data_IF_213043194601
#
_entry.id   IF_213043194601
#
_cell.length_a   1.000
_cell.length_b   1.000
_cell.length_c   1.000
_cell.angle_alpha   90.00
_cell.angle_beta   90.00
_cell.angle_gamma   90.00
#
_symmetry.space_group_name_H-M   'P 1'
#
loop_
_entity.id
_entity.type
_entity.pdbx_description
1 polymer ?
#
# COMPACT_ATOMS: atom_id res chain seq x y z
N UNK A 1 2.84 71.37 32.42
CA UNK A 1 4.14 70.67 31.30
C UNK A 1 4.01 69.37 31.53
N UNK A 2 3.19 68.66 31.08
CA UNK A 2 2.73 66.85 31.30
C UNK A 2 2.43 66.12 30.43
N UNK A 3 2.69 66.14 28.93
CA UNK A 3 1.98 65.46 27.88
C UNK A 3 2.93 65.60 26.84
N UNK A 4 3.78 65.04 26.78
CA UNK A 4 5.04 64.71 25.32
C UNK A 4 5.57 63.87 25.50
N UNK A 5 5.45 62.77 26.28
CA UNK A 5 6.13 60.91 26.57
C UNK A 5 5.62 60.24 26.19
N UNK A 6 4.32 60.41 26.17
CA UNK A 6 3.36 59.02 25.56
C UNK A 6 2.80 58.88 24.29
N UNK A 7 3.62 59.48 23.48
CA UNK A 7 3.23 59.61 22.03
C UNK A 7 3.97 58.48 20.96
N UNK A 8 5.65 58.24 21.75
CA UNK A 8 6.62 57.69 20.83
C UNK A 8 6.48 56.28 21.41
N UNK A 9 5.89 56.04 22.08
CA UNK A 9 6.01 54.40 22.43
C UNK A 9 5.37 53.27 21.69
N UNK A 10 3.79 53.69 21.50
CA UNK A 10 2.93 53.44 20.48
C UNK A 10 3.34 53.05 19.09
N UNK A 11 3.80 53.57 18.52
CA UNK A 11 4.19 53.41 17.09
C UNK A 11 5.99 52.97 16.51
N UNK A 12 6.55 52.28 17.94
CA UNK A 12 7.18 51.47 17.68
C UNK A 12 7.09 50.20 18.23
N UNK A 13 5.92 49.74 18.85
CA UNK A 13 5.56 48.34 18.56
C UNK A 13 4.82 47.51 17.79
N UNK A 14 4.27 48.62 16.58
CA UNK A 14 3.31 48.44 16.12
C UNK A 14 4.13 47.49 14.40
N UNK A 15 5.48 47.62 14.31
CA UNK A 15 6.65 47.05 13.28
C UNK A 15 6.78 45.70 13.88
N UNK A 16 6.98 45.57 15.05
CA UNK A 16 7.14 43.96 15.62
C UNK A 16 6.06 43.00 15.21
N UNK A 17 5.40 42.91 15.11
CA UNK A 17 4.55 41.91 14.50
C UNK A 17 4.03 41.88 12.81
N UNK A 18 4.22 42.56 12.29
CA UNK A 18 4.43 42.26 10.82
C UNK A 18 5.54 41.00 10.06
N UNK A 19 6.16 40.41 10.62
CA UNK A 19 6.97 39.70 10.43
C UNK A 19 7.12 38.10 11.13
N UNK A 20 5.26 37.65 10.76
CA UNK A 20 4.89 36.92 12.28
C UNK A 20 5.91 35.31 11.78
N UNK A 21 5.92 34.59 13.05
CA UNK A 21 6.73 32.92 12.88
C UNK A 21 6.04 32.43 11.69
N UNK A 22 4.98 32.66 10.96
CA UNK A 22 4.32 31.69 9.93
C UNK A 22 5.45 31.87 8.85
N UNK A 23 6.14 32.94 8.42
CA UNK A 23 6.73 33.33 7.48
C UNK A 23 7.99 32.26 7.26
N UNK A 24 8.39 32.30 8.69
CA UNK A 24 9.76 31.33 9.04
C UNK A 24 9.17 29.75 8.59
N UNK A 25 8.56 29.60 9.44
CA UNK A 25 7.41 28.01 9.16
C UNK A 25 7.51 27.59 7.54
N UNK A 26 7.05 28.47 7.13
CA UNK A 26 6.76 28.22 5.60
C UNK A 26 7.89 27.82 5.01
N UNK A 27 9.10 29.12 5.23
CA UNK A 27 10.39 28.85 4.57
C UNK A 27 11.42 27.84 4.38
N UNK A 28 10.36 27.09 6.33
CA UNK A 28 11.56 25.58 6.58
C UNK A 28 10.76 24.66 5.80
N UNK A 29 9.38 24.61 5.69
CA UNK A 29 8.65 23.41 4.95
C UNK A 29 8.98 23.11 3.79
N UNK A 30 9.54 24.52 3.28
CA UNK A 30 9.66 24.65 1.46
C UNK A 30 10.79 24.05 1.18
N UNK A 31 11.59 24.59 2.31
CA UNK A 31 13.22 24.20 2.13
C UNK A 31 13.55 22.42 2.22
N UNK A 32 12.44 22.22 3.14
CA UNK A 32 12.51 20.65 3.29
C UNK A 32 11.97 20.05 2.25
N UNK A 33 10.64 20.18 1.50
CA UNK A 33 10.07 19.89 0.30
C UNK A 33 11.23 19.50 -1.05
N UNK A 34 11.98 21.30 -1.09
CA UNK A 34 13.08 20.90 -1.77
C UNK A 34 13.75 19.75 -1.73
N UNK A 35 14.59 19.43 -0.99
CA UNK A 35 15.62 18.55 -0.25
C UNK A 35 15.23 17.45 -0.48
N UNK A 36 13.97 16.95 0.08
CA UNK A 36 13.46 15.77 -0.21
C UNK A 36 12.98 15.40 -1.68
N UNK A 37 12.93 16.41 -2.62
CA UNK A 37 12.35 16.33 -4.01
C UNK A 37 13.61 16.09 -4.87
N UNK A 38 14.77 16.82 -4.51
CA UNK A 38 16.39 17.14 -4.89
C UNK A 38 16.83 15.61 -4.84
N UNK A 39 16.48 15.43 -3.26
CA UNK A 39 17.25 14.10 -2.96
C UNK A 39 16.64 12.76 -4.03
N UNK A 40 15.21 12.90 -3.85
CA UNK A 40 14.59 11.43 -4.61
C UNK A 40 15.00 11.69 -6.56
N UNK A 41 14.81 12.95 -6.29
CA UNK A 41 15.88 12.77 -8.14
C UNK A 41 16.86 12.35 -7.93
N UNK A 42 17.50 12.91 -7.26
CA UNK A 42 19.49 12.16 -6.96
C UNK A 42 19.10 10.66 -6.92
N UNK A 43 18.60 10.29 -6.26
CA UNK A 43 18.76 8.62 -5.75
C UNK A 43 18.02 8.18 -7.44
N UNK A 44 16.92 8.74 -8.32
CA UNK A 44 16.37 8.09 -9.29
C UNK A 44 17.85 8.24 -10.38
N UNK A 45 18.32 9.16 -10.42
CA UNK A 45 19.46 9.39 -11.46
C UNK A 45 20.39 8.70 -11.18
N UNK A 46 20.87 8.10 -9.73
CA UNK A 46 22.26 7.29 -9.81
C UNK A 46 21.82 5.79 -9.74
N UNK A 47 20.28 5.41 -9.40
CA UNK A 47 19.78 4.34 -9.61
C UNK A 47 19.46 4.15 -11.31
N UNK A 48 19.11 4.86 -12.19
CA UNK A 48 19.08 5.00 -13.69
C UNK A 48 20.70 4.74 -14.29
N UNK A 49 21.76 5.62 -13.95
CA UNK A 49 23.00 5.76 -14.07
C UNK A 49 23.43 4.36 -13.86
N UNK A 50 23.65 4.24 -12.28
CA UNK A 50 23.85 2.52 -12.32
C UNK A 50 23.05 1.48 -13.07
N UNK A 51 22.52 1.20 -13.48
CA UNK A 51 21.88 0.62 -14.33
C UNK A 51 22.08 0.61 -16.12
N UNK A 52 22.50 1.85 -16.20
CA UNK A 52 23.11 2.25 -17.20
C UNK A 52 24.40 1.54 -17.52
N UNK A 53 25.14 1.69 -16.26
CA UNK A 53 26.68 1.36 -16.30
C UNK A 53 26.99 -0.20 -15.99
N UNK A 54 25.91 -0.86 -15.50
CA UNK A 54 25.86 -2.11 -14.78
C UNK A 54 25.71 -2.82 -16.42
N UNK A 55 24.62 -2.65 -17.22
CA UNK A 55 24.23 -2.94 -18.53
C UNK A 55 25.15 -3.28 -19.86
N UNK A 56 25.94 -2.03 -19.36
CA UNK A 56 26.99 -1.52 -20.65
C UNK A 56 28.22 -2.03 -20.37
N UNK A 57 28.92 -1.94 -19.49
CA UNK A 57 30.18 -2.37 -19.00
C UNK A 57 30.77 -3.55 -18.23
N UNK A 58 29.82 -4.06 -17.06
CA UNK A 58 29.48 -5.22 -16.75
C UNK A 58 29.18 -6.11 -17.08
N UNK A 59 28.19 -6.25 -17.86
CA UNK A 59 27.15 -7.59 -18.18
C UNK A 59 26.72 -7.56 -19.66
N UNK A 60 26.80 -8.64 -20.00
CA UNK A 60 25.76 -8.63 -21.19
C UNK A 60 25.21 -7.74 -21.80
N UNK A 61 24.71 -6.92 -22.70
CA UNK A 61 23.45 -6.52 -22.76
C UNK A 61 22.13 -7.16 -23.07
N UNK A 62 22.72 -8.75 -23.47
CA UNK A 62 21.32 -9.19 -23.51
C UNK A 62 20.87 -10.16 -22.38
N UNK A 63 21.43 -10.50 -21.43
CA UNK A 63 21.60 -10.69 -19.77
C UNK A 63 20.44 -9.47 -19.06
N UNK A 64 21.34 -8.30 -19.09
CA UNK A 64 20.71 -7.19 -18.40
C UNK A 64 20.73 -5.81 -19.48
N UNK A 65 19.59 -5.50 -20.52
CA UNK A 65 19.49 -4.48 -21.41
C UNK A 65 19.39 -3.60 -21.06
N UNK A 66 20.22 -2.50 -21.42
CA UNK A 66 20.08 -1.13 -21.27
C UNK A 66 18.66 -0.73 -21.37
N UNK A 67 18.42 0.83 -20.37
CA UNK A 67 17.24 1.19 -20.08
C UNK A 67 16.76 1.87 -21.21
N UNK A 68 17.29 2.19 -21.79
CA UNK A 68 17.29 3.59 -23.02
C UNK A 68 16.51 1.67 -24.20
N UNK A 69 17.20 0.50 -24.39
CA UNK A 69 16.30 -0.66 -25.12
C UNK A 69 15.04 -1.12 -24.40
N UNK A 70 14.97 -0.79 -23.81
CA UNK A 70 13.70 -1.35 -22.83
C UNK A 70 12.68 -0.37 -22.57
N UNK A 71 12.82 1.42 -23.10
CA UNK A 71 12.02 1.81 -23.21
C UNK A 71 11.47 1.92 -24.62
N UNK A 72 12.54 1.98 -25.82
CA UNK A 72 11.99 1.61 -27.06
C UNK A 72 11.22 0.63 -27.55
N UNK A 73 11.52 -0.80 -26.79
CA UNK A 73 10.59 -1.67 -26.89
C UNK A 73 9.05 -1.37 -25.94
N UNK A 74 9.20 -0.76 -25.20
CA UNK A 74 7.94 -0.73 -24.60
C UNK A 74 7.25 0.75 -25.05
N UNK A 75 7.60 1.41 -25.62
CA UNK A 75 6.88 2.18 -26.53
C UNK A 75 5.80 1.63 -27.51
N UNK A 76 6.22 1.05 -28.44
CA UNK A 76 5.26 -0.11 -29.73
C UNK A 76 4.23 -0.84 -28.90
N UNK A 77 5.02 -1.37 -27.46
CA UNK A 77 3.55 -2.32 -26.77
C UNK A 77 2.82 -1.31 -26.29
N UNK A 78 2.66 -0.34 -25.57
CA UNK A 78 1.77 1.22 -24.84
C UNK A 78 1.18 1.06 -26.14
N UNK A 79 1.21 1.73 -27.54
CA UNK A 79 1.13 2.23 -28.85
C UNK A 79 0.34 1.42 -29.16
N UNK A 80 0.63 0.29 -29.29
CA UNK A 80 -0.30 -0.91 -30.51
C UNK A 80 -1.30 -1.55 -29.00
N UNK A 81 -1.52 -0.98 -27.42
CA UNK A 81 -2.80 -1.48 -26.53
C UNK A 81 -2.20 -2.60 -26.17
N UNK A 82 -1.06 -3.57 -26.56
CA UNK A 82 -0.41 -4.96 -25.64
C UNK A 82 -0.75 -4.55 -24.22
N UNK A 83 0.54 -3.91 -23.38
CA UNK A 83 0.75 -3.39 -22.14
C UNK A 83 -0.87 -3.21 -21.45
N UNK A 84 -1.65 -2.20 -21.96
CA UNK A 84 -3.00 -1.72 -21.62
C UNK A 84 -4.01 -2.46 -21.01
N UNK A 85 -3.72 -3.65 -22.43
CA UNK A 85 -4.97 -5.09 -21.82
C UNK A 85 -4.46 -5.81 -21.04
N UNK A 86 -3.26 -5.84 -20.89
CA UNK A 86 -2.45 -7.02 -19.95
C UNK A 86 -2.54 -6.23 -18.12
N UNK A 87 -2.11 -5.27 -18.40
CA UNK A 87 -2.87 -4.24 -17.40
C UNK A 87 -4.06 -4.10 -16.56
N UNK A 88 -4.96 -4.07 -17.68
CA UNK A 88 -6.19 -4.11 -17.22
C UNK A 88 -6.92 -5.03 -16.77
N UNK A 89 -6.24 -6.11 -17.00
CA UNK A 89 -6.50 -7.57 -16.86
C UNK A 89 -6.04 -8.14 -15.68
N UNK A 90 -4.37 -7.75 -15.32
CA UNK A 90 -4.16 -8.05 -14.18
C UNK A 90 -4.62 -6.86 -13.15
N UNK A 91 -4.80 -6.03 -13.31
CA UNK A 91 -5.59 -4.90 -12.57
C UNK A 91 -6.63 -5.39 -11.66
N UNK A 92 -7.92 -6.12 -12.35
CA UNK A 92 -9.01 -6.41 -12.52
C UNK A 92 -8.94 -7.59 -11.47
N UNK A 93 -8.12 -8.33 -11.44
CA UNK A 93 -7.47 -10.09 -10.77
C UNK A 93 -7.24 -9.37 -9.50
N UNK A 94 -6.10 -8.39 -9.21
CA UNK A 94 -5.88 -7.65 -8.10
C UNK A 94 -7.05 -7.16 -7.29
N UNK A 95 -7.57 -6.36 -7.93
CA UNK A 95 -8.48 -5.64 -7.43
C UNK A 95 -10.08 -6.70 -6.34
N UNK A 96 -10.22 -8.19 -7.15
CA UNK A 96 -11.22 -8.38 -7.05
C UNK A 96 -11.07 -9.77 -5.72
N UNK A 97 -9.19 -10.08 -6.17
CA UNK A 97 -8.83 -10.82 -5.10
C UNK A 97 -8.48 -10.25 -3.47
N UNK A 98 -8.30 -8.99 -3.63
CA UNK A 98 -7.40 -7.65 -2.51
C UNK A 98 -8.93 -7.09 -1.99
N UNK A 99 -10.34 -7.22 -2.52
CA UNK A 99 -11.48 -6.58 -1.71
C UNK A 99 -11.85 -8.03 -0.89
N UNK A 100 -11.85 -9.11 -1.96
CA UNK A 100 -12.75 -9.84 -0.88
C UNK A 100 -11.86 -10.25 0.03
N UNK A 101 -10.40 -11.27 0.02
CA UNK A 101 -9.55 -11.04 0.94
C UNK A 101 -9.43 -10.03 1.84
N UNK A 102 -9.46 -8.96 1.59
CA UNK A 102 -9.97 -7.58 2.76
C UNK A 102 -11.02 -7.56 3.74
N UNK A 103 -12.37 -8.20 2.99
CA UNK A 103 -13.69 -8.00 3.44
C UNK A 103 -13.56 -9.35 4.60
N UNK A 104 -13.16 -10.37 3.86
CA UNK A 104 -13.10 -11.84 4.66
C UNK A 104 -11.52 -11.40 5.99
N UNK A 105 -11.28 -11.13 5.71
CA UNK A 105 -10.16 -10.67 6.69
C UNK A 105 -10.58 -9.62 7.86
N UNK A 106 -11.01 -8.76 7.50
CA UNK A 106 -11.77 -8.16 8.23
C UNK A 106 -12.78 -8.31 9.34
N UNK A 107 -13.66 -9.12 8.79
CA UNK A 107 -14.65 -9.62 9.16
C UNK A 107 -14.10 -10.63 10.18
N UNK A 108 -13.75 -11.72 9.93
CA UNK A 108 -12.70 -12.96 10.75
C UNK A 108 -12.09 -12.17 11.73
N UNK A 109 -11.32 -11.13 11.50
CA UNK A 109 -10.01 -9.96 12.24
C UNK A 109 -11.15 -9.55 13.46
N UNK A 110 -12.23 -8.91 13.03
CA UNK A 110 -13.17 -8.37 13.80
C UNK A 110 -13.78 -9.05 14.66
N UNK A 111 -14.08 -10.66 14.73
CA UNK A 111 -14.63 -11.89 15.30
C UNK A 111 -13.46 -12.43 16.00
N UNK A 112 -12.41 -12.73 15.99
CA UNK A 112 -11.37 -13.39 16.88
C UNK A 112 -11.14 -12.36 17.77
N UNK A 113 -11.00 -10.79 17.18
CA UNK A 113 -10.78 -9.76 18.34
C UNK A 113 -11.16 -10.12 19.06
N UNK A 114 -12.81 -10.12 18.84
CA UNK A 114 -14.06 -9.74 19.99
C UNK A 114 -14.34 -11.14 20.89
N UNK A 115 -14.21 -12.01 20.30
CA UNK A 115 -14.19 -13.37 20.71
C UNK A 115 -12.85 -14.20 21.30
N UNK A 116 -12.42 -14.29 22.39
CA UNK A 116 -10.94 -14.64 22.71
C UNK A 116 -11.08 -16.44 22.95
N UNK A 117 -12.16 -16.68 23.41
CA UNK A 117 -11.51 -18.47 23.25
C UNK A 117 -11.73 -18.60 21.70
N UNK A 118 -12.69 -17.91 20.90
CA UNK A 118 -12.31 -18.50 19.41
C UNK A 118 -10.71 -17.79 18.69
N UNK A 119 -10.41 -16.90 19.38
CA UNK A 119 -9.01 -16.62 18.99
C UNK A 119 -8.66 -17.49 19.16
N UNK A 120 -8.54 -18.31 20.37
CA UNK A 120 -7.22 -18.99 21.57
C UNK A 120 -7.50 -20.47 20.19
N UNK A 121 -8.52 -20.75 20.26
CA UNK A 121 -8.44 -22.16 19.19
C UNK A 121 -8.24 -22.26 17.65
N UNK A 122 -8.48 -20.80 17.39
CA UNK A 122 -7.91 -21.03 15.97
C UNK A 122 -6.52 -20.26 15.88
N UNK A 123 -5.89 -19.57 16.68
CA UNK A 123 -4.58 -18.79 16.48
C UNK A 123 -3.57 -20.01 15.87
N UNK A 124 -3.39 -21.24 16.48
CA UNK A 124 -2.69 -21.73 16.16
C UNK A 124 -2.66 -22.13 14.37
N UNK A 125 -3.89 -22.37 13.89
CA UNK A 125 -4.12 -22.76 12.61
C UNK A 125 -4.02 -21.86 11.90
N UNK A 126 -4.03 -20.32 11.96
CA UNK A 126 -4.27 -19.46 11.40
C UNK A 126 -2.37 -18.86 11.07
N UNK A 127 -1.37 -19.31 12.62
CA UNK A 127 -0.67 -18.73 12.45
C UNK A 127 0.01 -20.01 11.21
N UNK A 128 -0.48 -21.39 11.48
CA UNK A 128 0.79 -22.37 10.77
C UNK A 128 0.43 -22.13 9.12
N UNK A 129 -1.55 -21.29 8.60
CA UNK A 129 -1.85 -21.02 7.19
C UNK A 129 -1.00 -19.92 6.80
N UNK A 130 -1.03 -19.18 7.87
CA UNK A 130 0.22 -17.64 7.07
C UNK A 130 1.55 -17.98 6.56
N UNK A 131 1.75 -18.91 7.20
CA UNK A 131 3.57 -19.16 6.59
C UNK A 131 3.49 -19.88 5.06
N UNK A 132 2.24 -20.35 4.89
CA UNK A 132 1.81 -20.77 3.21
C UNK A 132 1.65 -19.29 2.37
N UNK A 133 2.56 -19.77 1.54
CA UNK A 133 2.77 -18.68 0.60
C UNK A 133 1.51 -19.06 -0.61
N UNK A 134 1.46 -17.81 -1.44
CA UNK A 134 0.20 -17.73 -2.66
C UNK A 134 0.62 -18.70 -3.31
N UNK A 135 1.94 -18.90 -3.67
CA UNK A 135 2.86 -19.80 -4.69
C UNK A 135 2.60 -20.90 -4.47
N UNK A 136 3.02 -21.25 -3.34
CA UNK A 136 2.55 -22.94 -2.44
C UNK A 136 1.51 -22.82 -3.04
N UNK A 137 0.45 -22.45 -2.89
CA UNK A 137 -0.71 -22.86 -2.99
C UNK A 137 -1.57 -22.76 -4.46
N UNK A 138 -0.77 -22.84 -5.52
CA UNK A 138 -0.61 -22.50 -6.67
C UNK A 138 -1.46 -24.29 -7.22
N UNK A 139 -1.12 -25.46 -6.71
CA UNK A 139 -1.26 -26.74 -7.37
C UNK A 139 -2.96 -26.92 -6.57
N UNK A 140 -2.74 -26.56 -5.69
CA UNK A 140 -4.24 -26.53 -4.64
C UNK A 140 -5.02 -25.95 -5.74
N UNK A 141 -4.88 -24.20 -5.25
CA UNK A 141 -6.01 -23.70 -6.39
C UNK A 141 -6.29 -24.04 -7.65
N UNK A 142 -5.23 -24.86 -8.42
CA UNK A 142 -5.55 -25.31 -9.59
C UNK A 142 -6.96 -26.29 -9.58
N UNK A 143 -6.46 -27.41 -8.47
CA UNK A 143 -7.18 -28.71 -8.10
C UNK A 143 -8.77 -28.19 -8.21
N UNK A 144 -9.01 -27.23 -6.67
CA UNK A 144 -9.99 -26.67 -6.68
C UNK A 144 -10.94 -26.26 -7.47
N UNK A 145 -10.09 -25.24 -8.27
CA UNK A 145 -10.90 -24.09 -9.33
C UNK A 145 -10.79 -24.29 -10.12
N UNK A 146 -10.26 -25.77 -10.51
CA UNK A 146 -9.34 -25.53 -12.28
C UNK A 146 -8.81 -24.43 -12.92
N UNK A 147 -8.31 -24.86 -14.10
CA UNK A 147 -7.50 -23.20 -14.57
C UNK A 147 -8.17 -22.29 -15.40
N UNK A 148 -8.64 -21.14 -14.45
CA UNK A 148 -9.28 -19.85 -14.45
C UNK A 148 -9.13 -18.63 -14.13
N UNK A 149 -10.09 -17.98 -13.56
CA UNK A 149 -10.14 -16.94 -13.22
C UNK A 149 -9.96 -16.98 -11.55
N UNK A 150 -10.98 -18.41 -11.31
CA UNK A 150 -11.21 -18.36 -9.80
C UNK A 150 -9.75 -18.47 -9.31
N UNK A 151 -9.42 -19.49 -9.53
CA UNK A 151 -8.09 -20.01 -8.71
C UNK A 151 -6.82 -18.65 -8.78
N UNK A 152 -7.12 -17.72 -9.43
CA UNK A 152 -6.45 -16.33 -10.05
C UNK A 152 -6.95 -15.33 -8.66
N UNK A 153 -7.97 -15.50 -8.65
CA UNK A 153 -8.54 -14.88 -7.71
C UNK A 153 -8.05 -15.04 -6.18
N UNK A 154 -8.69 -16.46 -6.07
CA UNK A 154 -8.21 -17.44 -4.50
C UNK A 154 -6.26 -17.32 -4.20
N UNK A 155 -5.69 -16.91 -5.25
CA UNK A 155 -3.89 -16.74 -4.87
C UNK A 155 -4.03 -15.15 -4.16
N UNK A 156 -4.95 -14.43 -4.92
CA UNK A 156 -4.71 -13.12 -4.09
C UNK A 156 -5.36 -13.25 -2.71
N UNK A 157 -6.46 -13.43 -2.68
CA UNK A 157 -7.31 -13.53 -1.51
C UNK A 157 -6.46 -14.12 -0.73
N UNK A 158 -5.56 -15.55 -0.66
CA UNK A 158 -4.96 -15.83 0.50
C UNK A 158 -3.95 -15.49 0.25
N UNK A 159 -3.34 -14.12 -0.39
CA UNK A 159 -1.85 -13.78 0.07
C UNK A 159 -2.54 -12.34 0.92
N UNK A 160 -3.90 -12.02 0.58
CA UNK A 160 -4.30 -11.03 1.41
C UNK A 160 -4.80 -11.07 2.79
N UNK A 161 -5.75 -12.14 2.86
CA UNK A 161 -6.48 -12.38 4.10
C UNK A 161 -6.03 -12.42 5.03
N UNK A 162 -4.41 -13.14 5.60
CA UNK A 162 -4.11 -13.16 6.84
C UNK A 162 -3.47 -12.09 6.66
N UNK A 163 -2.81 -10.86 6.24
CA UNK A 163 -2.40 -9.58 6.49
C UNK A 163 -3.38 -8.87 6.98
N UNK A 164 -4.94 -8.41 6.39
CA UNK A 164 -5.42 -7.88 6.99
C UNK A 164 -6.82 -8.63 8.23
N UNK A 165 -6.46 -9.61 8.42
CA UNK A 165 -7.00 -10.51 9.38
C UNK A 165 -6.29 -10.19 10.64
N UNK A 166 -4.88 -10.36 10.47
CA UNK A 166 -4.00 -10.40 12.37
C UNK A 166 -3.50 -8.88 12.22
N UNK A 167 -3.72 -7.68 11.23
CA UNK A 167 -3.92 -6.02 11.68
C UNK A 167 -4.90 -6.10 12.29
N UNK A 168 -6.16 -6.64 11.81
CA UNK A 168 -7.42 -6.03 12.42
C UNK A 168 -8.12 -6.64 13.93
N UNK A 169 -7.54 -8.07 14.28
CA UNK A 169 -7.38 -8.53 15.42
C UNK A 169 -6.22 -7.37 16.02
N UNK A 170 -5.20 -7.30 15.97
CA UNK A 170 -4.18 -6.22 16.18
C UNK A 170 -5.06 -4.75 16.41
N UNK A 171 -5.79 -4.63 16.12
CA UNK A 171 -6.67 -3.08 15.99
C UNK A 171 -7.26 -3.00 17.24
N UNK A 172 -8.49 -4.40 17.52
CA UNK A 172 -9.76 -4.30 17.87
C UNK A 172 -8.81 -4.86 19.44
N UNK A 173 -7.73 -5.20 19.82
CA UNK A 173 -7.07 -5.98 20.95
C UNK A 173 -6.11 -3.97 21.18
N UNK A 174 -5.78 -3.22 20.78
CA UNK A 174 -5.52 -1.78 20.77
C UNK A 174 -6.42 -0.88 21.18
N UNK A 175 -7.67 -0.90 21.16
CA UNK A 175 -8.50 -0.50 21.54
C UNK A 175 -8.65 0.69 23.14
N UNK A 176 -8.40 1.83 22.69
CA UNK A 176 -7.78 2.17 24.61
C UNK A 176 -9.00 1.86 25.60
N UNK A 177 -8.04 1.38 26.39
CA UNK A 177 -8.93 0.73 27.56
C UNK A 177 -9.68 2.35 28.53
N UNK A 178 -9.15 3.25 28.34
CA UNK A 178 -9.62 4.50 29.01
C UNK A 178 -11.09 5.40 28.19
N UNK A 179 -10.74 4.77 26.90
CA UNK A 179 -12.17 5.22 25.78
C UNK A 179 -13.68 4.06 26.54
N UNK A 180 -13.11 2.88 26.68
CA UNK A 180 -14.36 1.79 26.80
C UNK A 180 -14.93 2.21 28.65
N UNK A 181 -13.84 2.46 29.30
CA UNK A 181 -14.75 2.97 30.30
C UNK A 181 -15.20 3.98 30.78
N UNK A 182 -15.10 5.19 30.30
CA UNK A 182 -15.91 6.12 29.69
C UNK A 182 -17.10 6.00 29.21
N UNK A 183 -17.22 5.21 28.40
CA UNK A 183 -18.16 5.51 27.66
C UNK A 183 -18.97 4.49 28.79
N UNK A 184 -18.66 3.64 29.08
CA UNK A 184 -19.31 2.68 30.60
C UNK A 184 -19.86 3.82 31.53
N UNK A 185 -19.23 4.24 32.39
CA UNK A 185 -19.68 5.80 32.71
C UNK A 185 -20.51 6.36 32.36
N UNK A 186 -21.12 6.49 31.25
CA UNK A 186 -21.77 6.87 30.42
C UNK A 186 -22.96 6.24 30.18
N UNK A 187 -23.27 4.96 30.79
CA UNK A 187 -24.54 4.00 30.82
C UNK A 187 -24.18 3.21 29.23
N UNK A 188 -23.26 3.21 28.49
CA UNK A 188 -23.14 2.25 27.02
C UNK A 188 -23.12 0.59 27.18
N UNK A 189 -23.95 -0.14 26.59
CA UNK A 189 -24.25 -1.69 27.14
C UNK A 189 -22.78 -1.55 26.08
N UNK A 190 -22.63 -3.56 26.22
CA UNK A 190 -21.61 -4.04 25.63
C UNK A 190 -21.33 -3.99 24.04
N UNK A 191 -22.56 -3.62 23.26
CA UNK A 191 -22.53 -3.27 22.11
C UNK A 191 -22.54 -2.43 21.45
N UNK A 192 -22.84 -1.32 21.95
CA UNK A 192 -22.48 0.61 21.64
C UNK A 192 -21.15 0.53 22.01
N UNK A 193 -20.69 -0.16 23.02
CA UNK A 193 -18.82 -0.20 22.95
C UNK A 193 -18.11 -1.00 22.01
N UNK A 194 -18.94 -1.28 21.84
CA UNK A 194 -18.14 -2.36 20.46
C UNK A 194 -18.39 -1.46 19.56
N UNK A 195 -19.06 -1.39 19.03
CA UNK A 195 -19.53 -0.94 17.63
C UNK A 195 -19.24 0.59 17.61
N UNK A 196 -19.20 1.50 18.59
CA UNK A 196 -18.57 3.09 18.63
C UNK A 196 -17.70 3.00 18.99
N UNK A 197 -17.06 2.63 19.97
CA UNK A 197 -15.28 3.11 20.20
C UNK A 197 -14.52 1.59 19.79
N UNK A 198 -14.67 0.27 20.24
CA UNK A 198 -13.42 -0.45 19.69
C UNK A 198 -13.40 -0.34 18.20
N UNK A 199 -14.87 -0.90 17.07
CA UNK A 199 -14.37 -0.81 16.00
C UNK A 199 -13.81 0.54 15.39
N UNK A 200 -14.07 1.88 15.41
CA UNK A 200 -13.86 3.39 14.96
C UNK A 200 -12.61 3.05 15.43
N UNK A 201 -12.17 2.68 16.77
CA UNK A 201 -10.80 2.35 17.05
C UNK A 201 -9.31 1.51 16.63
N UNK A 202 -10.28 0.85 16.04
CA UNK A 202 -9.52 -0.22 15.02
C UNK A 202 -9.37 -0.17 13.32
N UNK A 203 -9.83 1.26 13.17
CA UNK A 203 -9.74 1.64 11.56
C UNK A 203 -8.33 1.49 11.40
N UNK A 204 -7.48 2.47 12.20
CA UNK A 204 -6.12 2.87 11.32
C UNK A 204 -5.27 1.66 11.21
N UNK A 205 -5.26 0.78 12.00
CA UNK A 205 -5.13 -0.87 11.74
C UNK A 205 -5.15 -1.47 11.01
N UNK A 206 -6.13 -1.67 10.81
CA UNK A 206 -7.41 -2.52 9.61
C UNK A 206 -6.72 -1.64 8.37
N UNK A 207 -6.71 0.06 7.98
CA UNK A 207 -6.18 0.28 6.87
C UNK A 207 -4.69 0.25 6.83
N UNK A 208 -4.02 0.10 7.90
CA UNK A 208 -2.45 -0.20 7.54
C UNK A 208 -2.54 -1.98 7.43
N UNK A 209 -3.14 -2.69 7.64
CA UNK A 209 -2.94 -3.74 7.64
C UNK A 209 -3.74 -4.13 5.88
N UNK A 210 -4.83 -3.28 5.60
CA UNK A 210 -5.16 -3.41 3.46
C UNK A 210 -3.98 -2.61 2.73
N UNK A 211 -3.37 -1.87 3.59
CA UNK A 211 -2.07 -0.88 3.04
C UNK A 211 -0.97 -2.17 2.55
N UNK A 212 -0.61 -2.94 3.28
CA UNK A 212 0.64 -3.74 3.36
C UNK A 212 0.18 -4.90 2.35
N UNK A 213 -0.94 -5.35 2.81
CA UNK A 213 -2.10 -6.92 2.02
C UNK A 213 -1.78 -6.28 0.34
N UNK A 214 -2.33 -5.01 0.04
CA UNK A 214 -2.18 -4.27 -1.22
C UNK A 214 -0.82 -5.09 -1.78
N UNK A 215 0.25 -4.79 -1.44
CA UNK A 215 1.89 -4.73 -1.95
C UNK A 215 1.56 -6.32 -1.95
N UNK A 216 1.08 -7.25 -1.06
CA UNK A 216 1.30 -8.57 -1.12
C UNK A 216 0.90 -9.24 -2.30
N UNK A 217 -0.68 -8.47 -2.88
CA UNK A 217 -1.62 -8.62 -3.54
C UNK A 217 -1.27 -8.67 -4.85
N UNK A 218 -0.15 -7.44 -4.95
CA UNK A 218 0.75 -7.54 -6.12
C UNK A 218 2.32 -8.61 -6.34
N UNK A 219 2.82 -9.00 -5.34
CA UNK A 219 3.19 -10.04 -5.24
C UNK A 219 2.90 -11.23 -5.93
N UNK A 220 1.29 -11.52 -5.37
CA UNK A 220 0.62 -12.94 -5.38
C UNK A 220 0.11 -12.92 -7.04
N UNK A 221 -0.32 -11.96 -7.94
CA UNK A 221 -0.31 -12.19 -9.02
C UNK A 221 0.47 -12.69 -10.22
N UNK A 222 1.84 -12.15 -9.92
CA UNK A 222 2.82 -13.17 -10.82
C UNK A 222 3.02 -14.40 -11.05
N UNK A 223 3.08 -15.14 -10.06
CA UNK A 223 2.87 -16.42 -9.97
C UNK A 223 1.61 -17.33 -9.98
N UNK A 224 0.44 -16.61 -9.71
CA UNK A 224 -0.52 -17.02 -10.35
C UNK A 224 -1.09 -16.52 -12.30
N UNK A 225 -0.39 -15.44 -12.81
CA UNK A 225 -0.44 -14.79 -14.23
C UNK A 225 0.87 -16.56 -14.64
N UNK A 226 1.78 -16.55 -14.26
CA UNK A 226 2.55 -17.49 -14.93
C UNK A 226 1.85 -18.65 -15.09
N UNK A 227 1.68 -19.43 -14.02
CA UNK A 227 0.72 -21.18 -14.41
C UNK A 227 -0.28 -20.84 -14.89
N UNK A 228 -1.43 -20.27 -14.39
CA UNK A 228 -2.65 -20.34 -15.07
C UNK A 228 -3.54 -19.58 -15.78
N UNK A 229 -2.51 -18.90 -16.39
CA UNK A 229 -3.02 -17.35 -17.74
C UNK A 229 -2.90 -17.71 -18.96
N UNK A 230 -3.23 -16.90 -19.83
CA UNK A 230 -3.26 -16.83 -21.24
C UNK A 230 -3.27 -15.40 -21.55
N UNK A 231 -3.39 -14.38 -20.73
CA UNK A 231 -3.04 -12.97 -20.35
C UNK A 231 -2.74 -12.64 -18.93
N UNK A 232 -2.67 -10.85 -19.55
CA UNK A 232 -1.80 -10.55 -17.91
C UNK A 232 -0.48 -9.88 -17.78
N UNK A 233 0.02 -9.32 -17.29
CA UNK A 233 1.65 -8.97 -17.20
C UNK A 233 2.63 -10.23 -16.39
N UNK A 234 1.89 -10.74 -15.32
CA UNK A 234 2.59 -12.15 -15.56
C UNK A 234 2.85 -13.47 -16.87
N UNK A 235 1.61 -13.46 -17.35
CA UNK A 235 1.39 -14.30 -18.40
C UNK A 235 2.49 -13.49 -19.42
N UNK A 236 2.50 -12.26 -19.98
CA UNK A 236 3.51 -11.50 -20.61
C UNK A 236 4.77 -11.84 -20.23
N UNK A 237 5.51 -11.62 -19.06
CA UNK A 237 7.03 -12.23 -18.51
C UNK A 237 7.12 -13.68 -18.50
N UNK A 238 6.11 -14.21 -18.76
CA UNK A 238 6.75 -15.94 -18.95
C UNK A 238 6.80 -16.33 -20.28
N UNK A 239 5.72 -15.68 -21.01
CA UNK A 239 5.79 -15.87 -22.40
C UNK A 239 7.20 -15.12 -22.99
N UNK A 240 7.83 -13.47 -22.39
CA UNK A 240 8.84 -13.34 -22.93
C UNK A 240 9.94 -14.00 -22.55
N UNK A 241 10.15 -14.70 -21.28
CA UNK A 241 10.95 -15.67 -20.61
C UNK A 241 11.19 -16.59 -21.65
N UNK A 242 10.39 -17.20 -22.21
CA UNK A 242 10.32 -18.76 -22.55
C UNK A 242 10.82 -18.31 -24.17
N UNK A 243 10.55 -17.44 -24.69
CA UNK A 243 10.98 -16.67 -25.95
C UNK A 243 12.22 -15.91 -26.05
N UNK A 244 13.49 -16.05 -24.63
CA UNK A 244 14.29 -15.31 -24.43
C UNK A 244 14.74 -13.79 -24.63
N UNK A 245 13.53 -13.39 -25.03
CA UNK A 245 13.05 -11.79 -25.04
C UNK A 245 13.04 -10.46 -23.62
N UNK A 246 14.70 -10.69 -23.84
CA UNK A 246 15.03 -9.83 -22.01
C UNK A 246 14.15 -8.45 -21.72
N UNK A 247 14.54 -7.77 -23.47
CA UNK A 247 13.45 -6.96 -23.20
C UNK A 247 12.52 -6.62 -23.04
N UNK A 248 11.49 -7.14 -23.01
CA UNK A 248 9.92 -7.63 -23.06
C UNK A 248 9.91 -7.74 -21.56
N UNK A 249 10.61 -8.73 -21.06
CA UNK A 249 10.86 -9.34 -19.58
C UNK A 249 10.89 -8.07 -18.92
N UNK A 250 11.91 -6.91 -19.39
CA UNK A 250 12.38 -5.92 -18.35
C UNK A 250 11.11 -5.01 -18.18
N UNK A 251 10.48 -5.01 -19.56
CA UNK A 251 9.00 -3.83 -19.78
C UNK A 251 8.07 -4.26 -18.95
N UNK A 252 8.11 -5.86 -18.79
CA UNK A 252 6.62 -6.25 -18.14
C UNK A 252 7.27 -6.24 -16.39
N UNK A 253 8.34 -6.67 -16.19
CA UNK A 253 8.63 -6.26 -14.89
C UNK A 253 8.88 -4.54 -14.18
N UNK A 254 9.41 -3.60 -14.93
CA UNK A 254 8.90 -1.61 -14.85
C UNK A 254 7.29 -1.64 -14.55
N UNK A 255 7.04 -2.43 -15.44
CA UNK A 255 5.31 -2.13 -15.45
C UNK A 255 4.37 -2.63 -13.99
N UNK A 256 4.93 -4.08 -13.66
CA UNK A 256 4.46 -4.04 -12.70
C UNK A 256 5.18 -3.42 -11.44
N UNK A 257 6.17 -2.75 -11.49
CA UNK A 257 6.58 -2.12 -10.40
C UNK A 257 5.55 -0.57 -10.49
N UNK A 258 6.07 0.27 -11.40
CA UNK A 258 5.38 1.23 -11.77
C UNK A 258 3.59 0.99 -11.39
N UNK A 259 2.90 -0.23 -11.60
CA UNK A 259 1.53 -0.18 -11.66
C UNK A 259 1.40 0.06 -9.69
N UNK A 260 2.17 -0.89 -9.85
CA UNK A 260 1.87 -1.33 -7.65
C UNK A 260 2.62 0.37 -7.00
N UNK A 261 3.38 0.81 -7.72
CA UNK A 261 3.52 1.99 -6.99
C UNK A 261 2.12 2.80 -6.95
N UNK A 262 1.94 3.07 -8.85
CA UNK A 262 0.65 4.47 -8.81
C UNK A 262 -0.45 3.37 -7.59
N UNK A 263 -0.59 2.23 -7.85
CA UNK A 263 -1.97 1.56 -6.92
C UNK A 263 -1.68 2.40 -5.50
N UNK A 264 -0.65 2.35 -4.84
CA UNK A 264 -0.50 2.33 -3.67
C UNK A 264 -0.59 3.80 -3.02
N UNK A 265 -0.24 4.58 -3.98
CA UNK A 265 -0.43 6.11 -4.49
C UNK A 265 -2.09 6.44 -4.27
N UNK A 266 -2.65 5.76 -4.97
CA UNK A 266 -4.26 6.11 -5.17
C UNK A 266 -4.50 5.83 -3.62
N UNK A 267 -4.59 4.34 -2.99
CA UNK A 267 -5.08 4.04 -1.95
C UNK A 267 -4.51 5.16 -1.10
N UNK A 268 -3.23 5.00 -0.89
CA UNK A 268 -2.53 6.32 0.30
C UNK A 268 -4.10 7.41 0.12
N UNK A 269 -3.80 8.19 -1.16
CA UNK A 269 -4.49 9.60 -0.92
C UNK A 269 -6.31 9.51 -0.93
N UNK A 270 -6.67 8.37 -0.95
CA UNK A 270 -8.09 7.73 -0.83
C UNK A 270 -8.07 7.76 0.54
N UNK A 271 -7.28 7.00 1.87
CA UNK A 271 -7.55 6.44 2.94
C UNK A 271 -7.21 7.77 3.51
N UNK A 272 -6.06 8.95 3.48
CA UNK A 272 -5.77 10.06 3.72
C UNK A 272 -7.07 11.07 3.70
N UNK A 273 -7.99 10.79 2.46
CA UNK A 273 -8.68 11.63 2.43
C UNK A 273 -10.26 11.49 3.03
N UNK A 274 -10.77 9.91 2.83
CA UNK A 274 -11.80 9.31 3.37
C UNK A 274 -11.55 8.99 5.07
N UNK A 275 -10.67 8.57 5.49
CA UNK A 275 -10.21 8.29 7.38
C UNK A 275 -9.56 9.37 7.48
N UNK A 276 -9.20 10.41 7.16
CA UNK A 276 -8.42 11.53 7.60
C UNK A 276 -9.43 12.03 9.06
N UNK A 277 -10.37 11.71 9.56
CA UNK A 277 -11.47 11.54 10.49
C UNK A 277 -10.52 10.58 11.85
N UNK A 278 -10.50 9.33 11.39
CA UNK A 278 -10.29 8.78 12.41
C UNK A 278 -8.93 8.04 12.72
N UNK A 279 -7.63 8.76 11.23
CA UNK A 279 -6.16 9.18 12.00
C UNK A 279 -5.76 10.09 12.94
N UNK A 280 -6.70 10.95 13.06
CA UNK A 280 -6.62 11.81 14.01
C UNK A 280 -6.29 11.39 15.38
N UNK A 281 -6.90 10.32 15.65
CA UNK A 281 -6.53 9.79 16.99
C UNK A 281 -5.51 9.07 17.81
N UNK A 282 -5.03 8.70 16.68
CA UNK A 282 -3.39 7.53 17.00
C UNK A 282 -2.19 8.95 17.09
N UNK A 283 -2.48 10.37 16.32
CA UNK A 283 -1.30 11.32 16.54
C UNK A 283 -1.31 11.52 18.03
N UNK A 284 -2.42 11.73 19.08
CA UNK A 284 -2.53 12.33 20.43
C UNK A 284 -2.36 11.54 21.38
N UNK A 285 -0.96 10.37 21.12
CA UNK A 285 -0.23 9.80 22.53
C UNK A 285 0.90 9.56 21.83
#
# INVERSE_FOLDING_TARGET
MTNLHESRTTIAETKIWAGGPFRIIRSWAARGLQRTLLLTIASLLIAFLGWQFLSTVLFNPFLIPPPLEVFRTAIPMVVSGEILADVTISMSRVMVGFLVGSIFGIIMGVLLGRIRLLHDLLDPIIELLRYLSPTAMIPIAVIWFGIGELSKYFLIFWGTLFIVLINTIAGVWRAPIARQRAAECLGANRLQIFLLVIIPSSVPYIVTGMRVAMASSFMSIIPAEILAADSGIGYLLQKSSMLLQTNRIFVALLTICILGFVVDRIFRFFVDRVLARYMSFVTVT
#
